data_IF_602596568848
#
_entry.id   IF_602596568848
#
_cell.length_a   1.000
_cell.length_b   1.000
_cell.length_c   1.000
_cell.angle_alpha   90.00
_cell.angle_beta   90.00
_cell.angle_gamma   90.00
#
_symmetry.space_group_name_H-M   'P 1'
#
loop_
_entity.id
_entity.type
_entity.pdbx_description
1 polymer ?
#
# COMPACT_ATOMS: atom_id res chain seq x y z
N UNK A 1 -7.16 20.65 3.31
CA UNK A 1 -8.58 19.99 4.17
C UNK A 1 -8.27 18.72 2.50
N UNK A 2 -8.79 18.04 3.15
CA UNK A 2 -8.58 16.26 1.95
C UNK A 2 -10.16 16.96 1.05
N UNK A 3 -9.69 16.57 -0.30
CA UNK A 3 -10.53 16.49 -0.98
C UNK A 3 -11.26 15.26 -1.28
N UNK A 4 -12.64 15.37 -1.99
CA UNK A 4 -13.69 13.80 -1.80
C UNK A 4 -12.83 12.39 -2.53
N UNK A 5 -11.82 13.41 -4.00
CA UNK A 5 -10.64 12.72 -4.65
C UNK A 5 -9.95 12.06 -3.30
N UNK A 6 -9.30 12.93 -2.54
CA UNK A 6 -8.17 12.35 -1.42
C UNK A 6 -9.31 10.62 -0.57
N UNK A 7 -10.47 11.41 -0.15
CA UNK A 7 -11.25 10.22 0.36
C UNK A 7 -11.57 9.31 -0.15
N UNK A 8 -11.59 9.07 -1.33
CA UNK A 8 -11.86 7.67 -2.52
C UNK A 8 -10.54 7.00 -2.68
N UNK A 9 -9.26 7.82 -2.99
CA UNK A 9 -8.31 7.63 -3.17
C UNK A 9 -7.73 6.61 -1.83
N UNK A 10 -7.90 7.54 -0.17
CA UNK A 10 -7.57 6.72 0.80
C UNK A 10 -8.29 5.27 1.30
N UNK A 11 -10.12 5.07 0.44
CA UNK A 11 -10.15 3.70 0.69
C UNK A 11 -10.12 3.07 -0.21
N UNK A 12 -10.09 2.93 -1.61
CA UNK A 12 -9.77 2.22 -2.51
C UNK A 12 -7.58 1.35 -2.09
N UNK A 13 -7.13 2.35 -1.56
CA UNK A 13 -6.07 2.43 -1.26
C UNK A 13 -5.85 1.11 0.12
N UNK A 14 -6.61 1.77 0.90
CA UNK A 14 -6.63 0.41 1.67
C UNK A 14 -6.91 -1.03 1.39
N UNK A 15 -8.26 -1.31 0.83
CA UNK A 15 -9.10 -2.08 0.16
C UNK A 15 -7.40 -2.83 -0.60
N UNK A 16 -6.83 -2.48 -1.45
CA UNK A 16 -5.98 -2.70 -2.01
C UNK A 16 -4.78 -3.40 -1.52
N UNK A 17 -4.12 -2.73 -0.54
CA UNK A 17 -3.13 -2.98 0.60
C UNK A 17 -3.53 -4.26 1.35
N UNK A 18 -4.55 -4.43 1.88
CA UNK A 18 -4.95 -5.48 2.39
C UNK A 18 -5.63 -6.87 1.51
N UNK A 19 -5.57 -6.41 -0.13
CA UNK A 19 -5.16 -7.64 -0.77
C UNK A 19 -3.93 -8.14 -1.00
N UNK A 20 -3.36 -6.89 -0.53
CA UNK A 20 -1.82 -7.47 -0.98
C UNK A 20 -0.99 -8.38 0.35
N UNK A 21 -1.34 -7.75 1.47
CA UNK A 21 -1.29 -8.33 3.24
C UNK A 21 -1.98 -10.03 2.70
N UNK A 22 -3.12 -9.88 2.54
CA UNK A 22 -3.68 -11.19 2.28
C UNK A 22 -3.14 -12.31 1.41
N UNK A 23 -2.58 -11.58 0.32
CA UNK A 23 -1.32 -12.18 -0.67
C UNK A 23 -0.44 -12.98 0.06
N UNK A 24 0.36 -12.51 0.51
CA UNK A 24 1.69 -12.73 1.46
C UNK A 24 1.19 -13.50 2.12
N UNK A 25 0.65 -13.53 3.35
CA UNK A 25 0.11 -14.73 4.15
C UNK A 25 -0.13 -15.85 3.89
N UNK A 26 -0.67 -15.86 2.43
CA UNK A 26 -1.38 -16.88 1.94
C UNK A 26 -0.20 -17.62 1.55
N UNK A 27 0.52 -16.70 0.82
CA UNK A 27 2.21 -17.47 0.34
C UNK A 27 2.97 -17.88 1.40
N UNK A 28 2.88 -17.73 2.45
CA UNK A 28 3.72 -18.50 3.60
C UNK A 28 4.36 -17.13 4.50
N UNK A 29 4.48 -16.20 3.92
CA UNK A 29 5.16 -15.12 4.19
C UNK A 29 5.24 -14.76 5.71
N UNK A 30 5.92 -14.47 6.13
CA UNK A 30 5.75 -13.99 8.21
C UNK A 30 5.22 -12.36 8.27
N UNK A 31 4.76 -11.94 9.02
CA UNK A 31 4.30 -10.75 9.12
C UNK A 31 5.36 -9.93 8.83
N UNK A 32 7.04 -9.56 9.49
CA UNK A 32 8.16 -9.04 8.71
C UNK A 32 7.80 -8.56 7.40
N UNK A 33 8.18 -9.90 6.67
CA UNK A 33 7.60 -9.50 4.96
C UNK A 33 6.47 -8.35 4.94
N UNK A 34 5.65 -7.75 5.41
CA UNK A 34 4.39 -6.94 5.15
C UNK A 34 4.40 -5.98 6.31
N UNK A 35 5.15 -5.93 7.18
CA UNK A 35 5.00 -4.66 8.05
C UNK A 35 5.13 -3.68 7.67
N UNK A 36 5.57 -3.19 6.62
CA UNK A 36 5.17 -1.57 6.43
C UNK A 36 4.36 -1.38 5.74
N UNK A 37 3.46 -2.26 4.68
CA UNK A 37 2.21 -2.40 4.21
C UNK A 37 0.85 -2.33 5.96
N UNK A 38 1.44 -2.84 6.73
CA UNK A 38 0.33 -2.72 7.90
C UNK A 38 0.34 -1.41 8.61
N UNK A 39 2.08 -0.90 8.43
CA UNK A 39 1.68 0.58 9.11
C UNK A 39 1.31 1.64 7.71
N UNK A 40 1.10 1.18 6.75
CA UNK A 40 0.71 2.24 6.06
C UNK A 40 -1.41 2.27 6.07
N UNK A 41 -1.81 0.77 6.16
CA UNK A 41 -2.97 0.66 6.35
C UNK A 41 -3.34 1.62 7.43
N UNK A 42 -2.49 1.30 8.38
CA UNK A 42 -2.89 2.08 9.99
C UNK A 42 -2.95 3.43 9.98
N UNK A 43 -1.77 3.82 8.97
CA UNK A 43 -2.32 5.55 8.67
C UNK A 43 -3.43 5.81 8.07
N UNK A 44 -3.71 5.11 6.57
CA UNK A 44 -4.51 5.50 6.41
C UNK A 44 -6.08 6.20 7.06
N UNK A 45 -6.36 4.73 7.99
CA UNK A 45 -7.53 4.24 8.50
C UNK A 45 -7.85 5.45 9.65
N UNK A 46 -6.59 5.60 10.21
CA UNK A 46 -6.71 6.83 10.86
C UNK A 46 -6.62 8.01 10.87
N UNK A 47 -6.58 8.25 9.30
CA UNK A 47 -6.59 9.76 8.53
C UNK A 47 -5.39 10.31 9.13
N UNK A 48 -4.12 9.72 9.69
CA UNK A 48 -3.13 10.97 10.05
C UNK A 48 -2.32 11.48 8.68
N UNK A 49 -2.80 12.58 8.68
CA UNK A 49 -2.29 13.33 7.52
C UNK A 49 -0.99 13.70 7.77
N UNK A 50 -0.38 13.53 8.84
CA UNK A 50 1.25 14.01 9.24
C UNK A 50 2.19 12.48 8.86
N UNK A 51 1.20 11.51 9.09
CA UNK A 51 1.83 10.18 8.33
C UNK A 51 1.08 9.87 7.11
N UNK A 52 0.62 10.68 6.27
CA UNK A 52 0.01 9.97 4.90
C UNK A 52 1.30 10.94 3.67
N UNK A 53 2.19 11.91 4.05
CA UNK A 53 3.19 11.77 3.23
C UNK A 53 4.52 10.59 3.40
N UNK A 54 4.35 9.30 4.21
CA UNK A 54 5.33 8.68 4.31
C UNK A 54 4.59 7.29 3.60
N UNK A 55 3.44 7.23 2.99
CA UNK A 55 2.90 6.29 2.24
C UNK A 55 3.53 5.47 1.11
N UNK A 56 3.97 6.06 0.08
CA UNK A 56 4.59 5.77 -0.49
C UNK A 56 5.93 4.89 -0.12
N UNK A 57 6.75 5.67 0.83
CA UNK A 57 7.85 4.82 1.17
C UNK A 57 7.62 3.46 1.93
N UNK A 58 6.21 3.48 2.57
CA UNK A 58 5.99 2.51 3.37
C UNK A 58 5.84 0.93 2.42
N UNK A 59 4.94 1.60 1.43
CA UNK A 59 4.59 0.83 0.47
C UNK A 59 6.22 0.05 -0.46
N UNK A 60 6.14 1.03 -1.17
CA UNK A 60 7.76 0.76 -1.96
C UNK A 60 8.61 0.02 -1.17
N UNK A 61 9.11 0.24 0.12
CA UNK A 61 9.61 -0.70 1.02
C UNK A 61 9.53 -1.88 0.77
N UNK A 62 8.35 -2.26 1.04
CA UNK A 62 7.39 -4.04 1.14
C UNK A 62 7.60 -4.81 -0.05
N UNK A 63 7.37 -3.79 -1.27
CA UNK A 63 7.04 -4.25 -2.33
C UNK A 63 8.29 -4.16 -3.44
N UNK A 64 9.62 -3.40 -2.77
CA UNK A 64 10.80 -3.98 -3.56
C UNK A 64 11.25 -5.20 -2.80
N UNK A 65 10.76 -6.18 -1.33
CA UNK A 65 10.86 -7.03 -0.56
C UNK A 65 10.25 -8.00 -1.23
N UNK A 66 9.23 -7.80 -2.28
CA UNK A 66 8.65 -8.85 -3.03
C UNK A 66 9.25 -8.83 -4.07
N UNK A 67 10.12 -8.31 -4.60
CA UNK A 67 10.73 -8.35 -5.82
C UNK A 67 11.95 -9.03 -5.63
N UNK A 68 12.68 -8.86 -4.37
CA UNK A 68 14.05 -9.95 -4.50
C UNK A 68 13.37 -11.38 -3.65
N UNK A 69 12.27 -11.30 -3.70
CA UNK A 69 11.28 -12.72 -3.24
C UNK A 69 10.95 -13.42 -4.09
N UNK A 70 10.75 -12.87 -5.31
CA UNK A 70 9.88 -13.08 -6.57
C UNK A 70 8.12 -13.97 -6.25
N UNK A 71 7.67 -12.65 -5.65
CA UNK A 71 6.68 -12.49 -5.22
C UNK A 71 5.22 -12.04 -6.15
N UNK A 72 5.98 -11.89 -7.38
CA UNK A 72 5.11 -11.04 -8.43
C UNK A 72 4.78 -11.43 -9.18
N UNK A 73 4.00 -11.70 -10.11
CA UNK A 73 3.09 -12.55 -11.24
C UNK A 73 1.82 -12.58 -10.88
N UNK A 74 0.73 -12.61 -12.22
CA UNK A 74 -0.54 -13.16 -12.08
C UNK A 74 -1.65 -11.73 -11.32
N UNK A 75 -2.65 -11.78 -10.40
CA UNK A 75 -3.49 -11.24 -10.65
C UNK A 75 -2.65 -9.95 -9.10
N UNK A 76 -1.33 -10.69 -8.66
CA UNK A 76 -0.97 -9.75 -7.72
C UNK A 76 -0.61 -8.16 -8.50
N UNK A 77 -0.07 -8.44 -9.71
CA UNK A 77 0.96 -7.25 -10.57
C UNK A 77 -0.33 -6.57 -10.62
N UNK A 78 -1.61 -7.21 -11.57
CA UNK A 78 -2.45 -5.83 -11.38
C UNK A 78 -3.06 -5.02 -10.32
N UNK A 79 -2.68 -5.74 -8.88
CA UNK A 79 -3.34 -5.13 -7.40
C UNK A 79 -2.24 -3.96 -7.29
N UNK A 80 -1.12 -4.29 -7.53
CA UNK A 80 0.08 -3.78 -7.36
C UNK A 80 0.57 -2.35 -8.45
N UNK A 81 -0.02 -2.51 -9.24
CA UNK A 81 -0.15 -1.36 -10.18
C UNK A 81 -1.36 -0.64 -9.54
N UNK A 82 -2.44 -0.67 -9.52
CA UNK A 82 -3.16 0.37 -8.69
C UNK A 82 -2.95 0.54 -7.47
N UNK A 83 -2.24 0.24 -6.81
CA UNK A 83 -1.72 1.03 -5.39
C UNK A 83 -0.69 2.39 -5.87
N UNK A 84 0.50 1.45 -7.14
CA UNK A 84 1.24 2.06 -7.89
C UNK A 84 0.51 3.61 -8.43
N UNK A 85 -0.58 3.01 -9.48
CA UNK A 85 -1.02 4.66 -10.12
C UNK A 85 -1.79 5.40 -8.73
N UNK A 86 -2.59 4.93 -8.11
CA UNK A 86 -3.28 5.58 -6.74
C UNK A 86 -1.74 6.64 -5.77
N UNK A 87 -1.05 5.87 -5.49
CA UNK A 87 -0.09 6.76 -5.10
C UNK A 87 0.84 7.93 -5.74
N UNK A 88 0.89 7.42 -6.74
CA UNK A 88 1.37 8.70 -7.79
C UNK A 88 0.64 9.77 -8.04
N UNK A 89 -0.27 9.56 -8.22
CA UNK A 89 -1.74 10.55 -8.51
C UNK A 89 -2.19 11.20 -7.56
N UNK A 90 -2.03 11.10 -6.47
CA UNK A 90 -2.59 11.74 -5.47
C UNK A 90 -1.00 11.83 -4.39
N UNK A 91 -0.49 13.67 -4.58
CA UNK A 91 0.11 13.91 -3.65
C UNK A 91 0.41 14.17 -1.98
N UNK A 92 -1.15 13.59 -1.72
CA UNK A 92 -0.84 13.55 -0.15
C UNK A 92 0.13 12.28 0.38
N UNK A 93 0.07 11.00 -0.54
CA UNK A 93 1.27 10.00 -0.53
C UNK A 93 2.84 10.20 -1.02
N UNK A 94 3.04 11.60 -1.45
CA UNK A 94 4.07 11.15 -2.07
C UNK A 94 4.68 12.84 -1.68
N UNK A 95 5.25 13.31 -0.78
CA UNK A 95 5.20 14.59 0.13
C UNK A 95 7.14 14.71 0.00
#
# INVERSE_FOLDING_TARGET
MLTDNDIDDVKKLIIFLEQVIIYLKNDGSSESAYSCLKKAVHILENRDINGMCNINKNIMSDFRMMVDRGQYGGDIDIITDKICSIVKNNPLFNK
#
